data_IF_255522536567
#
_entry.id   IF_255522536567
#
_cell.length_a   1.000
_cell.length_b   1.000
_cell.length_c   1.000
_cell.angle_alpha   90.00
_cell.angle_beta   90.00
_cell.angle_gamma   90.00
#
_symmetry.space_group_name_H-M   'P 1'
#
loop_
_entity.id
_entity.type
_entity.pdbx_description
1 polymer ?
#
# COMPACT_ATOMS: atom_id res chain seq x y z
N UNK A 1 10.76 -2.13 17.10
CA UNK A 1 11.11 -0.89 16.63
C UNK A 1 11.30 -0.16 17.67
N UNK A 2 11.81 0.47 18.33
CA UNK A 2 12.20 1.84 19.06
C UNK A 2 10.97 2.70 19.02
N UNK A 3 10.72 3.24 19.74
CA UNK A 3 9.80 4.31 19.75
C UNK A 3 9.35 5.73 18.50
N UNK A 4 10.40 5.65 18.54
CA UNK A 4 10.95 6.65 17.42
C UNK A 4 10.79 6.17 15.76
N UNK A 5 11.70 5.47 15.59
CA UNK A 5 11.35 4.48 14.62
C UNK A 5 9.91 4.26 14.36
N UNK A 6 8.89 3.86 15.33
CA UNK A 6 7.68 3.75 15.30
C UNK A 6 6.84 4.75 14.83
N UNK A 7 7.50 6.07 15.40
CA UNK A 7 6.46 7.16 14.83
C UNK A 7 6.85 7.67 13.56
N UNK A 8 8.00 7.38 13.42
CA UNK A 8 8.81 7.73 11.74
C UNK A 8 7.31 6.79 10.76
N UNK A 9 7.61 5.83 11.29
CA UNK A 9 7.17 4.38 10.23
C UNK A 9 5.61 4.60 10.30
N UNK A 10 4.91 4.91 11.14
CA UNK A 10 3.39 5.56 11.38
C UNK A 10 2.85 6.65 10.51
N UNK A 11 4.34 7.60 10.45
CA UNK A 11 3.89 8.73 9.62
C UNK A 11 3.98 8.22 8.22
N UNK A 12 5.11 7.53 7.95
CA UNK A 12 5.20 7.03 6.37
C UNK A 12 3.90 5.87 5.85
N UNK A 13 3.35 5.42 6.99
CA UNK A 13 2.27 4.37 6.51
C UNK A 13 0.94 5.26 6.21
N UNK A 14 1.34 6.65 7.27
CA UNK A 14 -0.37 7.24 6.68
C UNK A 14 -0.15 8.17 5.42
N UNK A 15 1.33 8.23 4.94
CA UNK A 15 1.58 9.49 3.90
C UNK A 15 1.09 8.39 2.83
N UNK A 16 1.70 7.18 3.04
CA UNK A 16 1.30 6.42 1.94
C UNK A 16 0.11 5.82 1.86
N UNK A 17 -0.78 5.87 2.67
CA UNK A 17 -2.40 5.37 2.70
C UNK A 17 -3.22 6.34 2.12
N UNK A 18 -2.63 8.01 2.32
CA UNK A 18 -2.96 8.92 1.74
C UNK A 18 -2.62 9.09 -0.21
N UNK A 19 -1.53 8.36 0.08
CA UNK A 19 -1.05 8.55 -1.78
C UNK A 19 -1.84 7.78 -2.68
N UNK A 20 -2.47 6.67 -1.94
CA UNK A 20 -2.93 5.49 -2.25
C UNK A 20 -4.79 5.58 -2.02
N UNK A 21 -4.90 6.60 -1.69
CA UNK A 21 -6.34 6.50 -1.45
C UNK A 21 -6.77 7.12 -3.01
N UNK A 22 -8.13 6.15 -2.98
CA UNK A 22 -8.70 6.34 -4.50
C UNK A 22 -7.94 5.42 -5.37
N UNK A 23 -7.15 5.03 -5.03
CA UNK A 23 -6.30 3.91 -6.09
C UNK A 23 -6.76 2.48 -5.54
N UNK A 24 -7.34 2.21 -5.03
CA UNK A 24 -6.93 0.56 -4.58
C UNK A 24 -8.28 0.31 -5.13
N UNK A 25 -8.38 -1.09 -5.68
CA UNK A 25 -9.22 -1.48 -6.73
C UNK A 25 -10.88 -2.07 -5.51
N UNK A 26 -12.16 -1.56 -6.39
CA UNK A 26 -13.16 -1.82 -5.04
C UNK A 26 -12.68 -3.41 -4.61
N UNK A 27 -13.35 -3.99 -3.65
CA UNK A 27 -13.63 -5.31 -2.97
C UNK A 27 -15.05 -5.47 -2.72
N UNK A 28 -15.56 -6.63 -2.57
CA UNK A 28 -16.93 -7.17 -2.50
C UNK A 28 -16.90 -6.38 -0.65
N UNK A 29 -16.11 -7.03 0.00
CA UNK A 29 -16.72 -6.62 1.40
C UNK A 29 -16.23 -5.17 1.55
N UNK A 30 -15.94 -4.36 0.79
CA UNK A 30 -15.70 -2.81 1.04
C UNK A 30 -16.19 -2.00 -0.18
N UNK A 31 -17.49 -2.19 -0.17
CA UNK A 31 -17.83 -1.29 -1.27
C UNK A 31 -17.68 -0.06 -1.76
N UNK A 32 -16.83 0.76 -0.64
CA UNK A 32 -17.03 1.96 -1.01
C UNK A 32 -15.31 1.79 -0.92
N UNK A 33 -14.69 0.92 -1.22
CA UNK A 33 -13.12 1.15 -1.66
C UNK A 33 -12.66 0.45 0.06
N UNK A 34 -10.99 0.07 -0.24
CA UNK A 34 -10.51 -0.29 1.21
C UNK A 34 -9.92 0.82 1.37
N UNK A 35 -9.73 0.74 2.77
CA UNK A 35 -9.17 1.66 3.71
C UNK A 35 -7.86 1.80 3.40
N UNK A 36 -6.94 3.01 2.58
CA UNK A 36 -5.53 2.69 1.85
C UNK A 36 -4.82 2.84 3.35
N UNK A 37 -4.91 2.91 4.41
CA UNK A 37 -3.95 3.01 5.80
C UNK A 37 -3.85 1.86 6.25
N UNK A 38 -4.53 0.96 5.88
CA UNK A 38 -4.69 -0.71 6.70
C UNK A 38 -4.20 -1.48 5.77
N UNK A 39 -4.25 -1.17 4.82
CA UNK A 39 -4.38 -1.88 3.24
C UNK A 39 -2.58 -1.83 3.63
N UNK A 40 -1.71 -0.63 3.65
CA UNK A 40 -0.40 -0.27 3.29
C UNK A 40 0.13 -1.00 5.62
N UNK A 41 -0.09 -1.17 6.09
CA UNK A 41 0.26 -1.40 7.64
C UNK A 41 -0.22 -3.16 7.24
N UNK A 42 -1.05 -4.02 6.23
CA UNK A 42 -1.44 -4.81 6.71
C UNK A 42 0.01 -5.61 5.56
N UNK A 43 0.41 -4.84 4.31
CA UNK A 43 1.04 -5.04 3.10
C UNK A 43 2.38 -5.35 4.25
N UNK A 44 3.21 -4.72 4.90
CA UNK A 44 4.23 -4.30 5.91
C UNK A 44 4.30 -5.20 6.54
N UNK A 45 3.16 -5.68 7.24
CA UNK A 45 2.78 -6.91 8.12
C UNK A 45 3.03 -8.50 7.77
N UNK A 46 2.49 -8.35 6.11
CA UNK A 46 2.51 -9.77 5.41
C UNK A 46 3.89 -10.00 4.93
N UNK A 47 4.96 -8.87 4.73
CA UNK A 47 6.13 -8.77 4.14
C UNK A 47 7.29 -9.32 5.61
N UNK A 48 7.10 -8.60 6.33
CA UNK A 48 7.87 -8.96 7.45
C UNK A 48 7.44 -10.13 8.50
N UNK A 49 6.34 -10.24 8.55
CA UNK A 49 5.29 -11.68 9.06
C UNK A 49 5.17 -10.77 10.80
N UNK A 50 5.70 -9.66 11.09
CA UNK A 50 5.45 -8.74 11.62
C UNK A 50 4.56 -7.32 11.84
N UNK A 51 3.70 -7.09 12.77
CA UNK A 51 3.44 -5.40 12.64
C UNK A 51 4.62 -4.44 12.91
N UNK A 52 4.54 -3.72 12.09
CA UNK A 52 5.77 -2.44 12.17
C UNK A 52 6.31 -2.08 13.24
N UNK A 53 5.47 -2.31 14.56
CA UNK A 53 5.42 -2.10 15.57
C UNK A 53 7.01 -3.13 16.42
N UNK A 54 6.87 -4.46 15.91
CA UNK A 54 7.39 -5.03 16.33
C UNK A 54 8.62 -5.93 15.73
N UNK A 55 9.28 -5.13 14.56
CA UNK A 55 9.67 -5.68 13.20
C UNK A 55 11.23 -4.45 14.18
N UNK A 56 12.00 -5.74 13.91
CA UNK A 56 13.60 -5.10 14.45
C UNK A 56 14.02 -3.83 13.81
N UNK A 57 14.98 -3.16 14.87
CA UNK A 57 15.48 -1.44 14.29
C UNK A 57 16.53 -2.09 13.30
N UNK A 58 17.10 -2.75 12.87
CA UNK A 58 17.85 -2.82 12.27
C UNK A 58 17.12 -2.84 10.67
N UNK A 59 16.08 -3.22 10.88
CA UNK A 59 15.21 -3.38 9.63
C UNK A 59 14.11 -2.12 9.29
N UNK A 60 14.60 -0.66 9.87
CA UNK A 60 13.63 0.24 9.47
C UNK A 60 14.11 0.56 8.05
N UNK A 61 15.11 0.41 7.54
CA UNK A 61 14.91 1.28 6.19
C UNK A 61 14.45 0.05 5.26
N UNK A 62 14.51 -0.95 5.33
CA UNK A 62 13.85 -2.40 4.44
C UNK A 62 12.53 -1.71 4.60
N UNK A 63 11.97 -1.63 6.00
CA UNK A 63 10.10 -1.26 5.76
C UNK A 63 9.80 0.18 4.85
N UNK A 64 10.72 1.18 5.12
CA UNK A 64 10.99 2.22 4.62
C UNK A 64 10.91 2.07 3.01
N UNK A 65 11.59 1.23 2.47
CA UNK A 65 11.96 1.09 1.29
C UNK A 65 10.52 0.19 0.77
N UNK A 66 9.76 -0.74 1.49
CA UNK A 66 8.93 -1.63 1.07
C UNK A 66 7.45 -0.87 1.03
N UNK A 67 7.25 0.05 1.84
CA UNK A 67 6.37 1.35 1.96
C UNK A 67 6.19 1.85 0.61
N UNK A 68 7.36 2.50 0.06
CA UNK A 68 7.84 3.20 -1.03
C UNK A 68 7.80 2.91 -2.02
N UNK A 69 7.66 1.30 -2.17
CA UNK A 69 7.75 0.41 -3.47
C UNK A 69 6.03 -0.04 -3.34
N UNK A 70 5.38 0.14 -2.43
CA UNK A 70 4.10 -0.33 -2.64
C UNK A 70 3.42 0.75 -3.26
N UNK A 71 3.37 2.18 -2.62
CA UNK A 71 2.87 3.42 -3.63
C UNK A 71 3.49 3.10 -4.85
N UNK A 72 4.64 2.93 -5.48
CA UNK A 72 4.89 2.88 -6.77
C UNK A 72 3.63 1.71 -7.77
N UNK A 73 3.64 0.62 -6.75
CA UNK A 73 3.23 -0.61 -7.41
C UNK A 73 1.81 -0.44 -7.55
N UNK A 74 1.40 -0.14 -6.74
CA UNK A 74 -0.37 0.29 -6.60
C UNK A 74 -0.54 1.17 -7.68
N UNK A 75 0.06 2.53 -8.00
CA UNK A 75 -0.36 3.43 -8.81
C UNK A 75 -0.49 2.71 -10.26
N UNK A 76 0.87 1.97 -10.25
CA UNK A 76 0.89 1.06 -11.75
C UNK A 76 0.34 0.37 -11.93
N UNK A 77 -0.07 -0.28 -11.23
CA UNK A 77 -1.37 -1.44 -11.44
C UNK A 77 -2.08 -0.78 -11.73
N UNK A 78 -2.81 0.28 -10.98
CA UNK A 78 -4.12 0.97 -10.97
C UNK A 78 -3.86 1.82 -12.88
N UNK A 79 -2.68 2.38 -12.74
CA UNK A 79 -2.63 2.84 -14.48
C UNK A 79 -2.80 1.51 -15.69
N UNK A 80 -2.05 0.77 -15.49
CA UNK A 80 -2.58 -0.16 -16.35
C UNK A 80 -3.62 -1.00 -16.54
N UNK A 81 -4.44 -1.13 -15.29
CA UNK A 81 -5.76 -1.88 -15.01
C UNK A 81 -6.68 -0.76 -16.12
N UNK A 82 -6.70 0.16 -15.96
CA UNK A 82 -7.67 1.66 -16.46
C UNK A 82 -7.23 1.23 -18.05
N UNK A 83 -5.36 1.37 -18.64
CA UNK A 83 -5.21 1.69 -19.69
C UNK A 83 -5.97 0.32 -20.67
N UNK A 84 -5.80 -0.99 -19.60
CA UNK A 84 -6.19 -1.73 -20.48
C UNK A 84 -7.63 -2.72 -20.89
N UNK A 85 -8.79 -2.01 -19.68
CA UNK A 85 -9.73 -1.60 -19.77
C UNK A 85 -10.22 -0.99 -21.02
N UNK A 86 -9.14 -0.06 -21.54
CA UNK A 86 -9.78 1.31 -22.31
C UNK A 86 -9.75 0.67 -23.39
N UNK A 87 -8.39 0.04 -23.96
CA UNK A 87 -8.27 -0.72 -24.54
C UNK A 87 -9.27 -2.23 -24.67
N UNK A 88 -9.25 -2.40 -23.84
CA UNK A 88 -10.18 -3.78 -23.92
C UNK A 88 -11.62 -3.52 -24.44
N UNK A 89 -11.92 -2.89 -23.76
CA UNK A 89 -13.07 -2.68 -24.25
C UNK A 89 -14.14 -2.22 -25.94
N UNK A 90 -13.03 -1.60 -26.04
CA UNK A 90 -13.22 -1.82 -27.90
C UNK A 90 -12.81 -3.09 -28.86
N UNK A 91 -11.86 -3.22 -28.13
CA UNK A 91 -11.79 -4.91 -29.14
C UNK A 91 -12.76 -5.99 -28.49
N UNK A 92 -13.37 -5.95 -27.66
CA UNK A 92 -14.72 -6.81 -27.11
C UNK A 92 -15.72 -6.59 -27.89
N UNK A 93 -16.48 -5.20 -28.60
CA UNK A 93 -17.60 -4.88 -28.78
C UNK A 93 -17.18 -5.32 -30.23
#
# INVERSE_FOLDING_TARGET
MNEDNRRKLWLLIQEAGHYLQGQLPDHPNHPKGRNPYAHVAICVKEKFEKSYKDIDDNKFDDVVQHIEFLKKIQANFYKKNTLSKNVYKPAIK
#
